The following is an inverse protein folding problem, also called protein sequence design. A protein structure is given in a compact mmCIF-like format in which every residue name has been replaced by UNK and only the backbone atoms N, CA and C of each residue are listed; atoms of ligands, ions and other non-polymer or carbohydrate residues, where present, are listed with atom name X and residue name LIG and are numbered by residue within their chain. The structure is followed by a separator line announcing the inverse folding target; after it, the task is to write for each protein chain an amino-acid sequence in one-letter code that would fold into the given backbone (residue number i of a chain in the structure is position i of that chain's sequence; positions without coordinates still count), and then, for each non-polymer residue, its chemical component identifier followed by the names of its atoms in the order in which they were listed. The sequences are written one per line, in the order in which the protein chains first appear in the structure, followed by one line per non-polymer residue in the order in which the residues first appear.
data_IF_564909043256
#
_entry.id   IF_564909043256
#
_cell.length_a   1.000
_cell.length_b   1.000
_cell.length_c   1.000
_cell.angle_alpha   90.00
_cell.angle_beta   90.00
_cell.angle_gamma   90.00
#
_symmetry.space_group_name_H-M   'P 1'
#
loop_
_entity.id
_entity.type
_entity.pdbx_description
1 polymer ?
#
# COMPACT_ATOMS: atom_id res chain seq x y z
N UNK A 1 -32.63 -51.14 20.66
CA UNK A 1 -32.11 -50.26 19.68
C UNK A 1 -30.97 -49.42 20.29
N UNK A 2 -29.90 -49.30 19.59
CA UNK A 2 -29.03 -48.18 20.25
C UNK A 2 -29.13 -47.10 19.59
N UNK A 3 -28.53 -46.32 20.83
CA UNK A 3 -28.83 -44.27 20.53
C UNK A 3 -27.43 -44.21 20.77
N UNK A 4 -26.79 -44.09 19.28
CA UNK A 4 -25.58 -43.08 19.77
C UNK A 4 -25.48 -41.70 20.40
N UNK A 5 -23.95 -41.01 21.20
CA UNK A 5 -23.91 -39.64 21.46
C UNK A 5 -22.85 -39.13 20.68
N UNK A 6 -23.17 -38.00 20.02
CA UNK A 6 -22.16 -37.14 19.82
C UNK A 6 -23.08 -35.84 19.67
N UNK A 7 -22.12 -34.73 19.79
CA UNK A 7 -21.75 -33.27 19.66
C UNK A 7 -21.94 -32.08 19.54
N UNK A 8 -21.25 -31.92 21.23
CA UNK A 8 -20.32 -30.44 21.00
C UNK A 8 -20.92 -29.22 20.56
N UNK A 9 -21.51 -28.14 21.76
CA UNK A 9 -20.34 -26.68 20.75
C UNK A 9 -20.26 -26.03 21.82
N UNK A 10 -19.96 -25.56 22.68
CA UNK A 10 -19.53 -24.32 23.47
C UNK A 10 -19.25 -23.33 22.23
N UNK A 11 -19.84 -22.08 22.62
CA UNK A 11 -19.29 -21.05 21.71
C UNK A 11 -18.92 -19.64 23.05
N UNK A 12 -18.26 -19.87 23.75
CA UNK A 12 -17.50 -18.58 24.19
C UNK A 12 -17.28 -18.10 23.38
N UNK A 13 -17.95 -16.24 22.75
CA UNK A 13 -16.88 -15.61 22.17
C UNK A 13 -16.88 -14.46 22.55
N UNK A 14 -15.55 -14.49 23.51
CA UNK A 14 -15.20 -13.02 24.13
C UNK A 14 -14.35 -13.16 23.48
N UNK A 15 -13.81 -12.01 22.56
CA UNK A 15 -12.96 -11.10 21.85
C UNK A 15 -13.05 -9.59 22.33
N UNK A 16 -12.86 -9.18 23.12
CA UNK A 16 -12.13 -7.46 23.48
C UNK A 16 -11.14 -7.67 22.57
N UNK A 17 -11.02 -7.25 21.45
CA UNK A 17 -9.80 -6.15 20.85
C UNK A 17 -9.83 -4.65 20.93
N UNK A 18 -9.40 -4.30 22.19
CA UNK A 18 -8.69 -3.03 22.26
C UNK A 18 -8.47 -2.40 21.06
N UNK A 19 -9.38 -1.77 19.86
CA UNK A 19 -8.46 -1.14 19.30
C UNK A 19 -7.96 -0.05 19.52
N UNK A 20 -6.42 -0.25 19.10
CA UNK A 20 -5.76 0.73 18.92
C UNK A 20 -5.89 1.66 17.60
N UNK A 21 -6.34 2.80 17.68
CA UNK A 21 -7.10 2.94 16.57
C UNK A 21 -5.36 3.67 15.70
N UNK A 22 -4.43 2.69 15.23
CA UNK A 22 -3.74 2.39 13.93
C UNK A 22 -4.25 3.49 12.84
N UNK A 23 -3.90 5.27 12.45
CA UNK A 23 -4.86 5.41 11.45
C UNK A 23 -4.35 5.32 10.24
N UNK A 24 -3.77 4.46 9.59
CA UNK A 24 -3.47 3.97 8.64
C UNK A 24 -3.99 2.03 8.89
N UNK A 25 -5.00 1.72 8.33
CA UNK A 25 -4.99 -0.32 8.32
C UNK A 25 -4.15 -0.81 6.75
N UNK A 26 -3.56 -1.72 7.40
CA UNK A 26 -3.12 -2.93 6.61
C UNK A 26 -4.29 -3.96 6.50
N UNK A 27 -4.76 -4.21 5.02
CA UNK A 27 -5.68 -4.53 4.87
C UNK A 27 -5.15 -5.94 3.96
N UNK A 28 -5.50 -7.07 4.53
CA UNK A 28 -5.21 -8.35 3.36
C UNK A 28 -6.31 -8.55 2.50
N UNK A 29 -7.56 -8.01 2.52
CA UNK A 29 -8.93 -7.85 1.51
C UNK A 29 -9.90 -7.10 2.80
N UNK A 30 -10.58 -6.87 1.48
CA UNK A 30 -12.01 -6.58 1.41
C UNK A 30 -12.85 -6.97 0.48
N UNK A 31 -14.00 -7.28 0.88
CA UNK A 31 -14.84 -7.86 -0.43
C UNK A 31 -14.80 -6.92 -1.44
N UNK A 32 -14.34 -6.12 -1.89
CA UNK A 32 -14.34 -4.90 -3.23
C UNK A 32 -13.21 -4.73 -3.49
N UNK A 33 -12.05 -5.02 -2.47
CA UNK A 33 -10.88 -4.47 -3.06
C UNK A 33 -9.91 -5.33 -2.17
N UNK A 34 -8.63 -5.68 -3.09
CA UNK A 34 -7.39 -6.57 -2.67
C UNK A 34 -6.62 -5.98 -3.14
N UNK A 35 -5.07 -6.74 -3.08
CA UNK A 35 -3.47 -6.23 -3.59
C UNK A 35 -4.25 -6.80 -5.32
N UNK A 36 -4.73 -7.73 -5.50
CA UNK A 36 -4.43 -8.35 -7.12
C UNK A 36 -5.71 -7.65 -7.93
N UNK A 37 -6.58 -6.85 -7.60
CA UNK A 37 -7.85 -6.11 -7.95
C UNK A 37 -7.03 -5.50 -8.40
N UNK A 38 -6.00 -4.05 -7.56
CA UNK A 38 -5.17 -3.25 -8.23
C UNK A 38 -4.17 -3.53 -9.04
N UNK A 39 -3.14 -4.06 -8.05
CA UNK A 39 -1.58 -4.53 -8.84
C UNK A 39 -1.42 -6.37 -9.46
N UNK A 40 -2.13 -7.05 -9.03
CA UNK A 40 -2.30 -8.49 -9.86
C UNK A 40 -2.30 -8.24 -10.90
N UNK A 41 -1.73 -9.77 -11.61
CA UNK A 41 -1.83 -10.76 -12.79
C UNK A 41 -2.73 -9.70 -14.08
N UNK A 42 -4.32 -9.94 -13.49
CA UNK A 42 -5.63 -8.99 -14.37
C UNK A 42 -5.91 -7.68 -13.27
N UNK A 43 -5.74 -6.79 -13.29
CA UNK A 43 -5.76 -5.79 -12.09
C UNK A 43 -7.39 -5.31 -12.54
N UNK A 44 -8.25 -5.43 -11.98
CA UNK A 44 -9.86 -5.04 -12.11
C UNK A 44 -10.43 -3.80 -11.78
N UNK A 45 -9.18 -2.66 -10.74
CA UNK A 45 -9.10 -1.79 -10.82
C UNK A 45 -8.47 -0.24 -10.72
N UNK A 46 -7.75 -0.90 -12.07
CA UNK A 46 -7.06 -0.13 -12.91
C UNK A 46 -6.90 1.32 -13.38
N UNK A 47 -8.12 1.62 -12.91
CA UNK A 47 -8.93 3.40 -13.05
C UNK A 47 -8.59 4.09 -11.68
N UNK A 48 -8.25 3.18 -10.48
CA UNK A 48 -8.38 4.06 -9.27
C UNK A 48 -7.04 4.43 -8.90
N UNK A 49 -6.99 5.53 -7.58
CA UNK A 49 -5.79 6.19 -7.56
C UNK A 49 -5.27 4.36 -6.84
N UNK A 50 -4.25 4.26 -7.32
CA UNK A 50 -3.06 3.86 -6.15
C UNK A 50 -1.97 3.59 -7.06
N UNK A 51 -1.05 2.74 -5.78
CA UNK A 51 0.22 2.52 -6.42
C UNK A 51 0.63 1.04 -5.76
N UNK A 52 1.72 0.13 -6.75
CA UNK A 52 1.71 -0.72 -7.00
C UNK A 52 3.38 -0.85 -5.59
N UNK A 53 3.81 -1.36 -4.82
CA UNK A 53 4.71 -1.15 -4.30
C UNK A 53 5.07 -2.40 -4.18
N UNK A 54 6.43 -2.76 -4.70
CA UNK A 54 7.04 -4.20 -4.57
C UNK A 54 8.05 -3.78 -3.37
N UNK A 55 8.14 -4.95 -2.25
CA UNK A 55 9.16 -4.52 -1.13
C UNK A 55 8.96 -6.06 0.03
N UNK A 56 10.24 -5.91 0.53
CA UNK A 56 10.88 -7.37 0.81
C UNK A 56 10.27 -6.98 2.24
N UNK A 57 9.12 -8.20 2.46
CA UNK A 57 8.71 -8.86 3.77
C UNK A 57 8.75 -7.52 5.30
N UNK A 58 10.43 -7.60 5.25
CA UNK A 58 11.02 -7.02 6.57
C UNK A 58 10.86 -5.51 6.33
N UNK A 59 10.75 -5.00 4.88
CA UNK A 59 10.43 -3.15 4.95
C UNK A 59 8.93 -2.98 5.13
N UNK A 60 8.25 -4.05 4.59
CA UNK A 60 6.83 -3.72 4.75
C UNK A 60 6.16 -3.71 6.48
N UNK A 61 6.89 -4.80 7.00
CA UNK A 61 6.68 -5.27 8.69
C UNK A 61 6.93 -3.79 9.53
N UNK A 62 8.35 -2.40 8.98
CA UNK A 62 8.41 -1.21 9.60
C UNK A 62 7.62 -0.02 8.91
N UNK A 63 7.06 -0.05 7.80
CA UNK A 63 6.44 0.79 7.46
C UNK A 63 5.23 1.62 8.48
N UNK A 64 5.83 2.52 9.29
CA UNK A 64 4.83 3.06 10.46
C UNK A 64 3.90 3.92 8.92
N UNK A 65 2.54 3.54 8.97
CA UNK A 65 1.30 4.04 8.38
C UNK A 65 1.04 5.22 9.07
N UNK A 66 0.99 6.96 8.53
CA UNK A 66 0.21 8.05 8.49
C UNK A 66 -0.82 7.32 8.26
N UNK A 67 -1.98 8.50 8.65
CA UNK A 67 -3.00 8.38 8.32
C UNK A 67 -3.64 9.17 7.30
N UNK A 68 -4.79 8.40 6.50
CA UNK A 68 -5.22 8.96 5.36
C UNK A 68 -4.78 8.46 4.04
N UNK A 69 -4.51 6.85 4.45
CA UNK A 69 -4.84 5.62 3.31
C UNK A 69 -5.28 4.47 3.46
N UNK A 70 -5.77 2.96 2.82
CA UNK A 70 -5.80 1.75 2.79
C UNK A 70 -4.28 1.32 1.93
N UNK A 71 -4.07 -0.08 2.64
CA UNK A 71 -2.68 -0.48 2.09
C UNK A 71 -2.99 -1.98 2.21
N UNK A 72 -2.90 -2.21 0.75
CA UNK A 72 -3.55 -4.03 0.73
C UNK A 72 -2.51 -5.03 0.34
N UNK A 73 -2.61 -5.37 1.48
CA UNK A 73 -0.90 -6.60 1.07
C UNK A 73 -1.32 -7.52 -0.03
N UNK A 74 0.08 -8.01 -1.15
CA UNK A 74 0.06 -9.15 -1.89
C UNK A 74 0.07 -10.08 -0.94
N UNK A 75 -0.80 -11.20 -1.65
CA UNK A 75 -0.76 -12.71 -0.95
C UNK A 75 0.79 -13.40 -0.58
N UNK A 76 1.98 -12.78 -1.28
CA UNK A 76 2.89 -13.56 -0.52
C UNK A 76 3.80 -12.32 0.03
N UNK A 77 3.10 -11.65 0.81
CA UNK A 77 4.02 -10.43 1.72
C UNK A 77 5.16 -9.66 0.87
N UNK A 78 5.00 -9.69 -0.42
CA UNK A 78 6.23 -9.07 -1.09
C UNK A 78 6.11 -8.08 -2.04
N UNK A 79 5.24 -7.16 -1.41
CA UNK A 79 4.40 -5.73 -1.90
C UNK A 79 3.21 -5.46 -1.39
N UNK A 80 2.91 -4.49 -1.79
CA UNK A 80 1.52 -3.80 -1.49
C UNK A 80 0.97 -2.97 -2.20
N UNK A 81 -0.59 -2.35 -2.43
CA UNK A 81 -1.34 -1.73 -3.02
C UNK A 81 -1.84 -0.67 -2.09
N UNK A 82 -0.62 0.86 -2.44
CA UNK A 82 -1.42 1.91 -1.47
C UNK A 82 -2.56 2.56 -2.15
N UNK A 83 -3.55 2.96 -1.54
CA UNK A 83 -5.06 3.54 -2.15
C UNK A 83 -4.69 4.64 -1.32
N UNK A 84 -5.35 5.82 -1.63
CA UNK A 84 -5.30 7.27 -1.01
C UNK A 84 -6.85 7.30 -0.56
N UNK A 85 -7.15 7.67 0.35
CA UNK A 85 -8.71 7.72 1.13
C UNK A 85 -9.23 8.62 0.30
N UNK A 86 -10.55 8.59 -0.17
CA UNK A 86 -11.16 9.20 -0.95
C UNK A 86 -11.74 10.99 -0.45
N UNK A 87 -11.23 12.29 -0.70
CA UNK A 87 -12.00 13.13 0.02
C UNK A 87 -10.60 13.69 1.57
N UNK A 88 -9.20 12.90 1.72
CA UNK A 88 -8.24 13.01 2.33
C UNK A 88 -7.65 13.74 1.82
N UNK A 89 -5.63 14.65 1.93
CA UNK A 89 -4.62 14.87 1.16
C UNK A 89 -4.36 13.91 0.28
N UNK A 90 -4.05 14.18 -1.21
CA UNK A 90 -3.39 14.23 -1.73
C UNK A 90 -1.61 13.00 -1.41
N UNK A 91 -1.48 13.32 -0.62
CA UNK A 91 0.14 13.28 -0.23
C UNK A 91 -0.04 11.71 0.75
N UNK A 92 0.64 10.75 1.08
CA UNK A 92 0.41 10.04 1.62
C UNK A 92 2.13 9.77 1.92
N UNK A 93 2.44 9.60 3.14
CA UNK A 93 3.47 9.51 3.60
C UNK A 93 4.04 8.19 4.48
N UNK A 94 4.58 7.32 3.91
CA UNK A 94 5.80 6.07 4.86
C UNK A 94 6.56 6.14 5.29
N UNK A 95 7.05 6.24 6.29
CA UNK A 95 8.12 6.26 6.98
C UNK A 95 9.09 4.47 7.14
N UNK A 96 10.27 4.38 6.85
CA UNK A 96 10.97 3.05 6.70
C UNK A 96 12.27 3.40 7.89
N UNK A 97 12.72 2.11 7.75
CA UNK A 97 13.80 2.09 9.27
C UNK A 97 14.67 3.41 8.38
N UNK A 98 14.98 3.51 7.20
CA UNK A 98 16.11 4.40 6.42
C UNK A 98 15.77 5.47 5.85
N UNK A 99 14.48 5.59 5.20
CA UNK A 99 14.24 6.90 4.50
C UNK A 99 12.52 6.56 4.60
N UNK A 100 11.84 8.20 4.31
CA UNK A 100 10.83 8.01 3.91
C UNK A 100 10.32 8.47 2.96
N UNK A 101 9.06 7.75 2.46
CA UNK A 101 8.31 7.61 0.72
C UNK A 101 7.17 8.90 1.14
N UNK A 102 7.26 9.33 0.37
CA UNK A 102 6.20 10.30 -0.33
C UNK A 102 5.40 10.22 -1.22
N UNK A 103 4.18 9.56 -1.90
CA UNK A 103 3.14 9.24 -2.37
C UNK A 103 2.42 10.79 -2.83
N UNK A 104 2.38 11.19 -4.06
CA UNK A 104 1.44 12.31 -4.22
C UNK A 104 1.03 11.93 -5.74
N UNK A 105 -0.47 11.66 -5.27
CA UNK A 105 -1.60 11.65 -6.12
C UNK A 105 -2.01 12.87 -6.72
N UNK A 106 -2.01 12.26 -7.89
CA UNK A 106 -2.96 13.78 -9.22
C UNK A 106 -3.12 13.26 -10.47
N UNK A 107 -3.87 13.98 -10.90
CA UNK A 107 -4.46 14.13 -12.31
C UNK A 107 -3.37 14.26 -13.24
N UNK A 108 -3.27 13.82 -13.86
CA UNK A 108 -2.50 14.75 -15.21
C UNK A 108 -3.07 14.49 -16.19
N UNK A 109 -3.33 15.70 -16.99
CA UNK A 109 -3.98 15.58 -18.90
C UNK A 109 -2.61 15.44 -19.21
N UNK A 110 -2.81 14.32 -20.83
CA UNK A 110 -1.74 13.93 -21.76
C UNK A 110 -2.45 14.46 -22.97
N UNK A 111 -1.15 15.26 -23.84
CA UNK A 111 -1.81 15.85 -25.13
C UNK A 111 -2.37 15.51 -25.84
N UNK A 112 -3.28 15.46 -26.38
CA UNK A 112 -4.41 14.51 -27.49
C UNK A 112 -5.51 13.18 -26.44
N UNK A 113 -4.95 12.87 -25.26
CA UNK A 113 -5.38 11.62 -24.60
C UNK A 113 -6.01 12.39 -23.47
N UNK A 114 -7.07 10.83 -22.74
CA UNK A 114 -7.21 11.05 -21.49
C UNK A 114 -6.90 11.71 -20.18
N UNK A 115 -7.70 11.72 -19.47
CA UNK A 115 -6.88 12.24 -18.24
C UNK A 115 -5.61 11.41 -17.14
N UNK A 116 -5.13 11.51 -16.87
CA UNK A 116 -4.43 9.53 -16.55
C UNK A 116 -4.38 10.14 -14.71
N UNK A 117 -4.40 9.31 -13.97
CA UNK A 117 -4.14 9.22 -12.20
C UNK A 117 -3.30 8.75 -12.48
N UNK A 118 -2.29 9.38 -11.66
CA UNK A 118 -0.80 9.24 -11.65
C UNK A 118 -0.21 9.45 -9.49
N UNK A 119 1.01 8.63 -9.77
CA UNK A 119 1.56 9.26 -8.08
C UNK A 119 3.13 9.50 -8.64
N UNK A 120 3.54 10.35 -8.19
CA UNK A 120 4.68 11.20 -7.94
C UNK A 120 5.22 10.60 -6.68
N UNK A 121 6.57 9.65 -7.02
CA UNK A 121 6.48 8.81 -5.69
C UNK A 121 8.07 9.47 -5.23
N UNK A 122 8.26 9.61 -3.81
CA UNK A 122 9.76 10.37 -3.45
C UNK A 122 10.04 9.76 -2.32
N UNK A 123 11.34 9.18 -2.63
CA UNK A 123 12.34 8.81 -1.67
C UNK A 123 13.34 9.80 -0.63
N UNK A 124 13.22 9.97 0.25
CA UNK A 124 14.26 10.42 1.11
C UNK A 124 14.71 10.04 2.36
N UNK A 125 15.99 9.88 2.20
CA UNK A 125 16.95 9.18 3.18
C UNK A 125 17.08 9.82 4.55
N UNK A 126 17.26 8.95 5.63
CA UNK A 126 17.11 9.86 6.76
C UNK A 126 18.43 10.49 7.04
N UNK A 127 18.28 11.60 7.62
CA UNK A 127 19.11 12.72 8.04
C UNK A 127 19.65 13.69 6.16
N UNK A 128 19.01 13.42 5.52
CA UNK A 128 19.66 14.17 3.86
C UNK A 128 18.04 15.13 3.62
N UNK A 129 18.94 16.48 3.27
CA UNK A 129 17.78 17.30 3.13
C UNK A 129 17.31 17.57 1.92
N UNK A 130 18.47 17.34 0.42
CA UNK A 130 18.19 17.06 -0.81
C UNK A 130 18.47 15.72 -1.85
N UNK A 131 18.25 15.18 -0.71
CA UNK A 131 18.71 13.76 -1.26
C UNK A 131 17.11 13.00 -1.53
N UNK A 132 17.11 12.74 -2.71
CA UNK A 132 15.57 12.15 -2.98
C UNK A 132 15.48 11.31 -4.20
N UNK A 133 15.22 10.20 -4.27
CA UNK A 133 14.51 9.40 -5.22
C UNK A 133 13.14 9.62 -6.18
N UNK A 134 13.21 9.73 -7.07
CA UNK A 134 11.90 10.15 -7.92
C UNK A 134 11.55 8.73 -8.23
N UNK A 135 10.37 8.56 -8.42
CA UNK A 135 9.71 7.70 -9.50
C UNK A 135 8.12 8.37 -9.99
N UNK A 136 7.64 8.11 -11.08
CA UNK A 136 6.49 8.57 -11.12
C UNK A 136 5.55 7.41 -11.78
N UNK A 137 4.55 7.04 -11.24
CA UNK A 137 3.59 5.89 -11.55
C UNK A 137 2.51 6.74 -12.25
N UNK A 138 2.01 6.02 -13.09
CA UNK A 138 0.31 6.50 -14.37
C UNK A 138 -0.41 5.43 -14.43
N UNK A 139 -1.90 5.40 -14.35
CA UNK A 139 -2.79 4.50 -14.21
C UNK A 139 -3.27 4.94 -15.36
N UNK A 140 -3.62 3.67 -16.71
CA UNK A 140 -3.19 2.22 -16.36
C UNK A 140 -1.78 2.25 -17.24
N UNK A 141 -1.41 1.19 -16.18
CA UNK A 141 -0.05 0.17 -17.09
C UNK A 141 0.98 1.00 -16.02
N UNK A 142 1.29 1.86 -15.19
CA UNK A 142 2.08 1.93 -14.14
C UNK A 142 3.17 0.75 -14.00
N UNK A 143 4.46 0.61 -13.60
CA UNK A 143 5.29 -0.49 -13.08
C UNK A 143 5.36 -0.51 -11.52
N UNK A 144 5.18 -1.20 -10.78
CA UNK A 144 5.26 -1.26 -9.16
C UNK A 144 7.00 -0.45 -8.95
N UNK A 145 6.72 0.27 -7.88
CA UNK A 145 7.76 1.02 -7.63
C UNK A 145 8.52 -0.36 -6.49
N UNK A 146 9.63 0.11 -6.53
CA UNK A 146 10.81 -0.91 -5.43
C UNK A 146 10.86 0.05 -4.34
N UNK A 147 10.55 -0.68 -3.38
CA UNK A 147 11.18 -0.33 -2.14
C UNK A 147 12.09 -1.52 -1.44
N UNK A 148 13.64 -0.63 -1.70
CA UNK A 148 14.65 -0.79 -1.35
C UNK A 148 14.86 -1.29 0.76
N UNK A 149 15.92 -2.06 1.06
CA UNK A 149 15.75 -1.80 2.18
C UNK A 149 16.45 -0.65 2.82
N UNK A 150 17.15 -0.37 1.87
CA UNK A 150 18.27 0.95 1.83
C UNK A 150 18.30 1.54 0.01
N UNK A 151 18.14 2.61 0.74
CA UNK A 151 18.28 3.39 -1.09
C UNK A 151 19.53 3.25 -1.26
N UNK A 152 19.70 3.37 -2.65
CA UNK A 152 20.92 3.09 -3.05
C UNK A 152 22.00 4.88 -2.66
N UNK A 153 22.95 4.61 -2.98
CA UNK A 153 23.77 6.09 -3.07
C UNK A 153 23.30 7.22 -4.36
N UNK A 154 22.91 8.10 -3.75
CA UNK A 154 22.68 9.17 -5.33
C UNK A 154 23.47 8.56 -6.26
N UNK A 155 23.63 8.95 -7.00
CA UNK A 155 24.50 9.21 -8.48
C UNK A 155 24.86 10.29 -8.63
N UNK A 156 25.93 10.58 -7.71
CA UNK A 156 26.41 12.70 -8.09
C UNK A 156 26.50 12.74 -9.71
N UNK A 157 25.66 13.41 -10.14
CA UNK A 157 25.85 13.67 -11.69
C UNK A 157 26.51 15.17 -11.33
#
# INVERSE_FOLDING_TARGET
MKINPALIIATTLAILASVDVVAGTWLTADQDKSYDKFCGPNPTLTDDYHVCFKAPARVIKKIQASPGFSAYLSPKGKGFALVPSLGNTPIQKLETDSYTVTAVFVSRSVPGGAVKKCADIRMIPFGATNEYYTNKFCLPGGMPVDLPDKLPPLKSS
#
